data_IF_585161920810
#
_entry.id   IF_585161920810
#
_cell.length_a   1.000
_cell.length_b   1.000
_cell.length_c   1.000
_cell.angle_alpha   90.00
_cell.angle_beta   90.00
_cell.angle_gamma   90.00
#
_symmetry.space_group_name_H-M   'P 1'
#
loop_
_entity.id
_entity.type
_entity.pdbx_description
1 polymer ?
#
# COMPACT_ATOMS: atom_id res chain seq x y z
N UNK A 1 29.80 21.58 0.27
CA UNK A 1 30.53 20.51 0.39
C UNK A 1 30.31 19.75 1.14
N UNK A 2 29.25 19.60 1.72
CA UNK A 2 29.10 18.15 2.45
C UNK A 2 28.16 17.16 1.17
N UNK A 3 27.58 17.91 0.40
CA UNK A 3 26.58 17.27 -0.51
C UNK A 3 27.75 16.47 -1.37
N UNK A 4 28.64 17.36 -2.05
CA UNK A 4 29.90 16.12 -2.29
C UNK A 4 30.13 14.88 -1.99
N UNK A 5 30.69 15.50 -0.62
CA UNK A 5 31.26 14.12 -0.01
C UNK A 5 30.05 12.95 0.22
N UNK A 6 29.16 12.83 0.65
CA UNK A 6 27.44 11.69 0.08
C UNK A 6 27.79 11.78 -0.96
N UNK A 7 28.16 12.15 -1.87
CA UNK A 7 27.80 11.86 -3.33
C UNK A 7 28.76 10.73 -3.50
N UNK A 8 30.50 11.16 -2.78
CA UNK A 8 31.53 10.85 -3.48
C UNK A 8 31.22 9.62 -2.98
N UNK A 9 30.87 9.35 -1.67
CA UNK A 9 30.87 8.24 -0.86
C UNK A 9 30.13 7.04 -1.65
N UNK A 10 28.66 7.72 -1.76
CA UNK A 10 27.44 6.65 -2.28
C UNK A 10 28.41 6.06 -3.94
N UNK A 11 28.90 6.90 -4.41
CA UNK A 11 30.01 6.59 -6.08
C UNK A 11 31.04 5.50 -5.45
N UNK A 12 31.72 5.89 -4.54
CA UNK A 12 32.78 4.77 -3.83
C UNK A 12 32.04 3.30 -3.14
N UNK A 13 30.75 3.95 -2.86
CA UNK A 13 29.71 2.51 -2.31
C UNK A 13 29.38 1.58 -3.32
N UNK A 14 29.08 2.29 -4.75
CA UNK A 14 28.13 1.73 -5.74
C UNK A 14 29.27 1.26 -7.04
N UNK A 15 30.51 1.97 -7.25
CA UNK A 15 31.41 1.16 -7.76
C UNK A 15 32.09 0.21 -7.00
N UNK A 16 32.45 0.06 -5.82
CA UNK A 16 32.41 -1.67 -5.33
C UNK A 16 31.63 -2.61 -5.15
N UNK A 17 30.69 -2.30 -5.19
CA UNK A 17 29.18 -2.90 -5.58
C UNK A 17 28.96 -3.66 -6.82
N UNK A 18 29.13 -2.86 -7.93
CA UNK A 18 28.66 -3.12 -9.43
C UNK A 18 29.74 -3.75 -9.82
N UNK A 19 30.96 -2.98 -9.51
CA UNK A 19 32.34 -4.09 -10.07
C UNK A 19 32.85 -4.82 -9.33
N UNK A 20 32.66 -5.50 -8.48
CA UNK A 20 33.58 -6.09 -7.60
C UNK A 20 32.49 -7.40 -6.80
N UNK A 21 31.52 -7.22 -5.79
CA UNK A 21 30.79 -7.06 -5.30
C UNK A 21 29.88 -8.40 -5.83
N UNK A 22 29.12 -7.65 -6.41
CA UNK A 22 28.25 -8.03 -7.44
C UNK A 22 28.43 -9.09 -8.47
N UNK A 23 29.62 -9.19 -9.31
CA UNK A 23 30.22 -9.88 -10.11
C UNK A 23 30.97 -11.21 -9.32
N UNK A 24 31.05 -11.71 -7.88
CA UNK A 24 32.25 -12.14 -7.32
C UNK A 24 30.75 -13.18 -6.83
N UNK A 25 30.16 -12.12 -5.71
CA UNK A 25 29.22 -13.07 -4.91
C UNK A 25 27.60 -13.10 -5.25
N UNK A 26 26.86 -12.34 -6.62
CA UNK A 26 25.72 -12.76 -6.39
C UNK A 26 25.75 -13.41 -7.60
N UNK A 27 26.71 -13.40 -8.85
CA UNK A 27 26.67 -14.10 -9.66
C UNK A 27 25.53 -14.00 -11.30
N UNK A 28 24.90 -15.03 -11.40
CA UNK A 28 23.21 -15.09 -12.09
C UNK A 28 22.17 -15.52 -11.04
N UNK A 29 22.34 -15.06 -9.30
CA UNK A 29 21.16 -15.12 -8.49
C UNK A 29 20.51 -14.02 -8.04
N UNK A 30 19.39 -13.59 -8.29
CA UNK A 30 19.01 -12.72 -8.72
C UNK A 30 18.45 -12.59 -6.50
N UNK A 31 18.58 -13.68 -5.57
CA UNK A 31 17.99 -13.16 -4.74
C UNK A 31 19.04 -12.70 -3.97
N UNK A 32 20.16 -13.30 -4.29
CA UNK A 32 21.33 -13.20 -3.12
C UNK A 32 22.11 -11.33 -3.98
N UNK A 33 21.60 -11.13 -5.21
CA UNK A 33 22.11 -9.62 -5.65
C UNK A 33 20.49 -8.52 -4.38
N UNK A 34 19.61 -8.80 -4.64
CA UNK A 34 18.70 -8.42 -3.93
C UNK A 34 19.59 -7.94 -2.44
N UNK A 35 19.67 -9.09 -1.78
CA UNK A 35 20.24 -9.05 -0.11
C UNK A 35 21.49 -8.47 -0.39
N UNK A 36 22.14 -8.31 -1.04
CA UNK A 36 23.61 -7.59 -1.03
C UNK A 36 23.39 -5.95 -1.65
N UNK A 37 21.81 -5.57 -2.19
CA UNK A 37 21.89 -4.52 -2.70
C UNK A 37 21.42 -3.81 -1.25
N UNK A 38 20.41 -4.52 -0.71
CA UNK A 38 19.92 -3.80 0.76
C UNK A 38 20.59 -4.01 1.83
N UNK A 39 21.90 -4.87 1.68
CA UNK A 39 23.04 -4.72 3.12
C UNK A 39 23.83 -3.11 2.42
N UNK A 40 24.29 -3.34 0.76
CA UNK A 40 25.51 -1.94 0.51
C UNK A 40 24.55 -0.77 0.94
N UNK A 41 23.53 -0.64 0.44
CA UNK A 41 22.52 0.58 0.56
C UNK A 41 22.58 1.00 2.06
N UNK A 42 22.88 0.13 3.42
CA UNK A 42 23.29 0.52 4.29
C UNK A 42 24.39 1.43 4.63
N UNK A 43 25.23 1.37 4.14
CA UNK A 43 26.63 2.02 3.78
C UNK A 43 26.80 3.45 3.61
N UNK A 44 26.14 3.79 2.39
CA UNK A 44 26.50 5.13 2.83
C UNK A 44 25.71 6.27 3.76
N UNK A 45 24.23 5.12 3.95
CA UNK A 45 23.54 5.95 5.10
C UNK A 45 24.01 5.66 6.27
N UNK A 46 25.01 4.37 6.70
CA UNK A 46 25.64 4.50 8.04
C UNK A 46 26.29 5.44 7.74
N UNK A 47 27.45 5.66 7.01
CA UNK A 47 28.23 6.68 6.83
C UNK A 47 27.61 8.30 6.99
N UNK A 48 27.20 8.45 6.36
CA UNK A 48 26.23 9.56 6.45
C UNK A 48 25.83 9.88 7.49
N UNK A 49 25.55 8.78 8.72
CA UNK A 49 24.80 9.06 10.16
C UNK A 49 25.72 9.15 10.70
N UNK A 50 26.90 8.94 10.33
CA UNK A 50 27.85 9.16 11.81
C UNK A 50 28.70 10.29 11.24
N UNK A 51 28.65 11.07 10.04
CA UNK A 51 29.44 12.41 9.82
C UNK A 51 28.18 13.13 10.16
N UNK A 52 26.88 13.04 10.19
CA UNK A 52 26.03 14.37 10.24
C UNK A 52 24.96 14.33 11.13
N UNK A 53 25.28 13.06 12.00
CA UNK A 53 24.29 12.85 12.71
C UNK A 53 23.85 13.73 14.10
N UNK A 54 25.00 14.68 14.64
CA UNK A 54 25.00 15.51 15.70
C UNK A 54 25.07 17.12 14.91
N UNK A 55 25.80 17.44 13.77
CA UNK A 55 25.40 18.73 12.75
C UNK A 55 24.54 19.33 12.28
N UNK A 56 23.75 18.14 12.34
CA UNK A 56 22.40 17.94 11.60
C UNK A 56 22.38 19.28 10.33
N UNK A 57 23.34 18.93 9.45
CA UNK A 57 23.45 20.44 8.18
C UNK A 57 21.92 20.21 7.39
N UNK A 58 22.11 21.21 6.49
CA UNK A 58 20.48 21.07 5.78
C UNK A 58 21.40 21.17 4.16
N UNK A 59 20.76 19.87 3.66
CA UNK A 59 20.81 19.52 2.27
C UNK A 59 20.28 20.14 1.43
N UNK A 60 20.31 20.77 0.16
CA UNK A 60 19.80 21.39 -0.98
C UNK A 60 19.51 20.15 -2.08
N UNK A 61 18.50 19.53 -2.31
CA UNK A 61 18.14 18.81 -3.37
C UNK A 61 18.40 20.15 -4.38
N UNK A 62 17.88 19.69 -5.93
CA UNK A 62 17.31 20.33 -6.83
C UNK A 62 16.55 21.46 -6.68
N UNK A 63 15.63 21.04 -6.32
CA UNK A 63 14.55 21.96 -6.01
C UNK A 63 13.87 22.51 -4.26
N UNK A 64 14.13 21.63 -3.62
CA UNK A 64 13.75 21.83 -2.13
C UNK A 64 15.15 21.50 -1.14
N UNK A 65 15.13 21.49 0.21
CA UNK A 65 15.93 21.46 0.92
C UNK A 65 15.41 20.29 1.71
N UNK A 66 16.31 19.35 2.44
CA UNK A 66 16.16 18.13 2.71
C UNK A 66 17.17 17.91 3.84
N UNK A 67 16.93 17.01 5.07
CA UNK A 67 17.60 16.07 5.79
C UNK A 67 19.08 15.30 5.27
N UNK A 68 19.79 15.25 6.21
CA UNK A 68 20.89 14.28 5.06
C UNK A 68 20.55 12.78 4.73
N UNK A 69 19.45 12.28 5.55
CA UNK A 69 19.24 11.03 5.62
C UNK A 69 18.12 10.91 4.43
N UNK A 70 17.06 11.80 3.86
CA UNK A 70 16.38 11.72 2.79
C UNK A 70 17.32 11.95 1.71
N UNK A 71 17.94 12.94 1.95
CA UNK A 71 19.02 13.34 0.81
C UNK A 71 19.76 12.09 0.47
N UNK A 72 20.67 11.43 1.12
CA UNK A 72 21.71 10.02 1.04
C UNK A 72 20.44 8.70 0.09
N UNK A 73 19.44 8.68 0.76
CA UNK A 73 18.54 8.04 0.31
C UNK A 73 18.02 7.79 -0.88
N UNK A 74 17.60 9.90 -1.41
CA UNK A 74 17.60 9.98 -2.74
C UNK A 74 18.49 9.76 -3.51
N UNK A 75 19.64 10.33 -3.93
CA UNK A 75 20.78 10.34 -4.24
C UNK A 75 21.59 9.29 -4.47
N UNK A 76 21.53 8.82 -3.80
CA UNK A 76 21.64 6.83 -3.71
C UNK A 76 20.67 6.25 -4.56
N UNK A 77 19.19 6.43 -4.35
CA UNK A 77 18.14 5.66 -5.64
C UNK A 77 18.33 6.38 -7.09
N UNK A 78 18.68 7.57 -6.98
CA UNK A 78 18.51 8.13 -8.43
C UNK A 78 20.27 7.84 -8.98
N UNK A 79 20.86 7.25 -8.70
CA UNK A 79 22.49 7.01 -9.10
C UNK A 79 22.94 5.30 -9.34
N UNK A 80 21.96 5.05 -8.39
CA UNK A 80 21.91 3.48 -8.85
C UNK A 80 21.01 2.75 -9.51
N UNK A 81 19.37 3.20 -9.80
CA UNK A 81 18.47 2.72 -11.09
C UNK A 81 18.85 2.56 -12.12
N UNK A 82 20.05 3.93 -12.51
CA UNK A 82 20.19 3.07 -14.03
C UNK A 82 21.43 2.47 -14.20
N UNK A 83 22.73 2.45 -13.12
CA UNK A 83 23.67 1.15 -12.93
C UNK A 83 22.91 -0.12 -12.82
N UNK A 84 21.81 -0.04 -12.02
CA UNK A 84 20.98 -1.36 -11.98
C UNK A 84 20.58 -2.00 -12.95
N UNK A 85 20.00 -1.29 -13.79
CA UNK A 85 19.23 -1.39 -14.89
C UNK A 85 20.26 -1.81 -15.95
N UNK A 86 21.36 -0.88 -16.67
CA UNK A 86 22.35 -1.67 -17.15
C UNK A 86 23.20 -2.80 -16.95
N UNK A 87 23.09 -3.13 -15.43
CA UNK A 87 23.80 -4.38 -14.86
C UNK A 87 23.10 -5.45 -15.06
N UNK A 88 21.41 -5.25 -14.62
CA UNK A 88 20.35 -6.21 -15.43
C UNK A 88 20.34 -7.03 -16.62
N UNK A 89 20.65 -5.73 -17.76
CA UNK A 89 20.42 -5.74 -18.88
C UNK A 89 21.62 -6.47 -19.59
N UNK A 90 22.92 -6.10 -19.00
CA UNK A 90 24.23 -6.75 -19.85
C UNK A 90 23.92 -8.66 -19.39
N UNK A 91 23.29 -8.80 -17.90
CA UNK A 91 23.63 -9.91 -17.60
C UNK A 91 22.61 -11.13 -18.53
N UNK A 92 21.49 -10.47 -18.73
CA UNK A 92 20.08 -11.21 -19.09
C UNK A 92 19.09 -11.68 -18.26
N UNK A 93 19.27 -11.02 -17.06
CA UNK A 93 18.74 -11.55 -15.62
C UNK A 93 17.51 -10.45 -15.73
N UNK A 94 17.37 -9.90 -16.69
CA UNK A 94 15.82 -9.03 -16.69
C UNK A 94 14.34 -9.97 -16.31
N UNK A 95 14.49 -10.90 -17.12
CA UNK A 95 13.42 -11.86 -16.73
C UNK A 95 12.98 -12.69 -15.13
N UNK A 96 14.19 -12.94 -14.71
CA UNK A 96 14.53 -13.24 -13.60
C UNK A 96 14.14 -12.58 -12.61
N UNK A 97 14.19 -11.36 -12.57
CA UNK A 97 14.21 -10.18 -11.82
C UNK A 97 12.96 -9.46 -11.81
N UNK A 98 12.33 -9.51 -12.70
CA UNK A 98 10.87 -9.13 -12.62
C UNK A 98 10.16 -10.43 -12.36
N UNK A 99 10.18 -11.64 -12.14
CA UNK A 99 9.91 -13.01 -11.94
C UNK A 99 9.78 -12.74 -10.35
N UNK A 100 10.78 -12.44 -9.72
CA UNK A 100 11.67 -11.97 -8.58
C UNK A 100 10.66 -11.11 -7.66
N UNK A 101 10.19 -9.82 -8.86
CA UNK A 101 9.63 -8.84 -7.61
C UNK A 101 8.23 -8.74 -8.42
N UNK A 102 7.77 -10.20 -8.62
CA UNK A 102 6.47 -10.16 -8.64
C UNK A 102 5.69 -9.84 -10.19
N UNK A 103 6.21 -9.25 -10.78
CA UNK A 103 5.88 -9.07 -12.30
C UNK A 103 6.52 -9.87 -13.39
N UNK A 104 6.67 -11.29 -13.19
CA UNK A 104 7.16 -12.04 -14.48
C UNK A 104 6.03 -13.55 -14.03
N UNK A 105 4.93 -12.99 -13.53
CA UNK A 105 3.71 -13.98 -13.69
C UNK A 105 2.87 -13.52 -15.17
N UNK A 106 1.79 -14.39 -15.04
CA UNK A 106 0.55 -14.17 -15.97
C UNK A 106 0.19 -12.52 -15.38
N UNK A 107 -0.22 -11.66 -16.65
CA UNK A 107 -0.37 -10.09 -16.34
C UNK A 107 -2.00 -10.15 -14.89
N UNK A 108 -2.32 -11.42 -14.85
CA UNK A 108 -3.51 -11.19 -13.68
C UNK A 108 -2.17 -11.35 -12.13
N UNK A 109 -1.46 -12.54 -12.25
CA UNK A 109 -0.72 -12.26 -11.42
C UNK A 109 -0.27 -11.26 -10.31
N UNK A 110 0.44 -10.03 -11.12
CA UNK A 110 0.91 -9.35 -11.02
C UNK A 110 0.07 -8.27 -10.17
N UNK A 111 -1.57 -8.51 -10.36
CA UNK A 111 -2.43 -7.51 -9.39
C UNK A 111 -3.35 -8.71 -8.36
N UNK A 112 -2.98 -9.93 -8.49
CA UNK A 112 -3.42 -11.09 -7.47
C UNK A 112 -2.35 -10.44 -6.06
N UNK A 113 -3.44 -9.84 -4.69
CA UNK A 113 -2.65 -10.29 -3.86
C UNK A 113 -2.47 -11.46 -2.71
N UNK A 114 -2.80 -12.53 -3.26
CA UNK A 114 -3.02 -13.72 -2.82
C UNK A 114 -1.82 -14.87 -3.93
N UNK A 115 -1.13 -15.83 -3.76
CA UNK A 115 -0.34 -16.55 -4.55
C UNK A 115 -1.27 -17.57 -4.52
N UNK A 116 -0.78 -18.72 -6.11
CA UNK A 116 -1.96 -19.94 -5.97
C UNK A 116 -1.87 -20.51 -5.04
N UNK A 117 -0.57 -20.65 -4.78
CA UNK A 117 -0.58 -21.61 -3.48
C UNK A 117 -1.20 -21.83 -2.06
N UNK A 118 -1.06 -20.35 -1.66
CA UNK A 118 -1.74 -20.05 -0.77
C UNK A 118 -3.69 -19.88 -0.82
N UNK A 119 -3.98 -19.68 -1.87
CA UNK A 119 -5.21 -19.90 -2.54
C UNK A 119 -5.68 -21.28 -2.03
N UNK A 120 -4.75 -22.27 -2.74
CA UNK A 120 -5.03 -23.74 -2.50
C UNK A 120 -5.10 -24.22 -1.18
N UNK A 121 -4.12 -23.96 -0.28
CA UNK A 121 -4.03 -24.04 0.92
C UNK A 121 -5.32 -23.55 1.73
N UNK A 122 -6.05 -22.83 1.57
CA UNK A 122 -6.75 -21.60 2.31
C UNK A 122 -7.67 -22.27 1.88
N UNK A 123 -8.41 -23.00 0.47
CA UNK A 123 -9.51 -23.98 0.21
C UNK A 123 -9.65 -24.98 1.15
N UNK A 124 -8.80 -25.48 1.06
CA UNK A 124 -8.60 -26.87 2.45
C UNK A 124 -8.23 -26.84 3.59
N UNK A 125 -8.06 -25.05 4.20
CA UNK A 125 -7.89 -25.14 5.38
C UNK A 125 -9.17 -25.15 6.32
N UNK A 126 -8.83 -25.79 7.53
CA UNK A 126 -10.16 -25.62 8.44
C UNK A 126 -10.11 -24.69 9.47
N UNK A 127 -9.15 -24.29 9.76
CA UNK A 127 -9.04 -23.26 11.10
C UNK A 127 -9.83 -22.24 11.10
N UNK A 128 -10.06 -21.64 10.43
CA UNK A 128 -10.93 -20.32 10.10
C UNK A 128 -12.66 -20.43 9.51
N UNK A 129 -13.29 -22.14 10.64
CA UNK A 129 -14.30 -22.25 9.57
C UNK A 129 -15.03 -21.54 10.38
N UNK A 130 -14.92 -21.26 12.15
CA UNK A 130 -15.34 -20.39 12.58
C UNK A 130 -15.84 -19.00 12.28
N UNK A 131 -14.91 -18.20 11.38
CA UNK A 131 -15.34 -17.19 10.60
C UNK A 131 -16.26 -17.47 9.33
N UNK A 132 -16.06 -18.66 9.16
CA UNK A 132 -16.88 -18.52 7.82
C UNK A 132 -18.36 -18.86 7.98
N UNK A 133 -19.18 -19.38 9.67
CA UNK A 133 -20.51 -19.25 9.95
C UNK A 133 -21.30 -17.90 9.50
N UNK A 134 -22.72 -18.08 9.23
CA UNK A 134 -23.68 -16.91 9.29
C UNK A 134 -23.65 -16.09 9.94
N UNK A 135 -23.58 -16.12 11.14
CA UNK A 135 -23.23 -15.48 11.95
C UNK A 135 -21.52 -14.57 12.18
N UNK A 136 -20.88 -15.12 12.17
CA UNK A 136 -19.74 -14.47 11.44
C UNK A 136 -19.57 -13.48 10.84
N UNK A 137 -20.38 -14.11 9.56
CA UNK A 137 -19.89 -13.21 8.50
C UNK A 137 -20.76 -12.30 8.70
N UNK A 138 -22.05 -12.32 9.16
CA UNK A 138 -22.42 -11.05 9.73
C UNK A 138 -21.94 -10.18 10.00
N UNK A 139 -21.86 -10.46 11.60
CA UNK A 139 -21.38 -9.68 12.34
C UNK A 139 -19.96 -9.30 11.97
N UNK A 140 -18.81 -10.13 10.80
CA UNK A 140 -17.69 -9.21 10.02
C UNK A 140 -18.04 -8.00 9.51
N UNK A 141 -19.35 -8.31 8.35
CA UNK A 141 -19.93 -7.41 7.69
C UNK A 141 -20.21 -6.20 8.44
N UNK A 142 -21.02 -6.26 9.54
CA UNK A 142 -21.48 -5.28 10.16
C UNK A 142 -20.51 -4.52 11.10
N UNK A 143 -19.66 -5.26 11.51
CA UNK A 143 -18.64 -4.79 12.50
C UNK A 143 -17.59 -3.81 11.96
N UNK A 144 -17.13 -4.72 10.63
CA UNK A 144 -16.38 -3.44 9.70
C UNK A 144 -17.32 -2.16 9.40
N UNK A 145 -17.86 -2.26 8.24
CA UNK A 145 -18.32 -0.92 8.22
C UNK A 145 -18.51 -0.02 9.67
N UNK A 146 -19.41 -0.42 10.50
CA UNK A 146 -19.41 0.08 11.58
C UNK A 146 -17.90 1.20 12.03
N UNK A 147 -17.31 -0.10 12.70
CA UNK A 147 -15.51 0.48 12.66
C UNK A 147 -15.05 1.49 11.71
N UNK A 148 -15.43 1.44 10.33
CA UNK A 148 -14.36 2.11 9.55
C UNK A 148 -15.28 3.55 9.90
N UNK A 149 -16.50 3.79 9.91
CA UNK A 149 -17.32 4.86 9.65
C UNK A 149 -16.93 5.42 11.00
N UNK A 150 -17.67 4.71 11.97
CA UNK A 150 -16.98 5.62 13.39
C UNK A 150 -15.46 5.90 13.36
N UNK A 151 -14.62 4.91 12.85
CA UNK A 151 -13.61 5.66 13.50
C UNK A 151 -12.92 6.74 12.19
N UNK A 152 -13.93 6.50 11.10
CA UNK A 152 -13.21 7.84 10.05
C UNK A 152 -13.85 9.11 10.80
N UNK A 153 -15.36 9.21 11.45
CA UNK A 153 -16.08 10.10 12.38
C UNK A 153 -14.96 10.65 13.27
N UNK A 154 -14.58 10.00 13.88
CA UNK A 154 -14.05 9.96 15.59
C UNK A 154 -13.12 10.82 15.02
N UNK A 155 -11.76 10.49 14.04
CA UNK A 155 -10.74 10.91 13.66
C UNK A 155 -11.03 12.38 13.26
N UNK A 156 -12.29 12.32 12.32
CA UNK A 156 -12.17 13.79 12.04
C UNK A 156 -12.84 14.95 12.62
N UNK A 157 -13.54 14.42 14.02
CA UNK A 157 -13.69 15.56 15.14
C UNK A 157 -12.83 15.48 16.25
N UNK A 158 -11.75 14.85 16.58
CA UNK A 158 -10.96 14.81 17.16
C UNK A 158 -10.12 16.07 17.10
N UNK A 159 -9.70 16.20 15.57
CA UNK A 159 -8.51 16.95 15.21
C UNK A 159 -7.31 17.44 15.90
N UNK A 160 -6.73 18.29 15.78
CA UNK A 160 -5.24 17.78 16.74
C UNK A 160 -5.00 18.07 17.75
N UNK A 161 -5.21 16.71 19.04
CA UNK A 161 -5.45 16.68 20.33
C UNK A 161 -5.01 15.65 20.69
N UNK A 162 -4.22 15.25 21.71
CA UNK A 162 -3.84 14.54 22.71
C UNK A 162 -4.14 13.10 22.46
N UNK A 163 -5.47 12.97 21.66
CA UNK A 163 -6.20 11.53 21.37
C UNK A 163 -5.86 11.16 19.99
N UNK A 164 -5.06 11.65 19.16
CA UNK A 164 -3.96 11.76 18.18
C UNK A 164 -3.45 10.42 17.78
N UNK A 165 -3.16 9.77 18.80
CA UNK A 165 -2.14 8.23 18.97
C UNK A 165 -3.03 7.52 18.31
N UNK A 166 -4.62 7.37 19.26
CA UNK A 166 -5.46 6.20 18.82
C UNK A 166 -5.83 6.17 17.24
N UNK A 167 -5.59 7.12 16.31
CA UNK A 167 -5.22 6.52 14.93
C UNK A 167 -4.69 5.24 14.58
N UNK A 168 -3.00 5.26 15.14
CA UNK A 168 -2.64 3.79 15.16
C UNK A 168 -3.41 2.66 15.78
N UNK A 169 -4.14 2.62 16.34
CA UNK A 169 -5.16 1.95 16.92
C UNK A 169 -5.99 1.42 15.50
N UNK A 170 -6.23 2.45 15.52
CA UNK A 170 -7.32 2.44 14.44
C UNK A 170 -7.03 1.59 12.87
N UNK A 171 -5.88 1.98 12.26
CA UNK A 171 -5.03 1.51 11.24
C UNK A 171 -4.61 -0.21 11.46
N UNK A 172 -4.29 -0.03 12.84
CA UNK A 172 -3.66 -1.44 12.86
C UNK A 172 -5.26 -2.72 12.90
N UNK A 173 -6.27 -1.84 13.21
CA UNK A 173 -7.81 -2.78 13.44
C UNK A 173 -7.94 -2.39 12.02
N UNK A 174 -7.83 -1.42 10.91
CA UNK A 174 -8.19 -1.67 9.38
C UNK A 174 -7.32 -3.18 8.92
N UNK A 175 -5.84 -2.99 9.01
CA UNK A 175 -5.37 -4.39 8.66
C UNK A 175 -5.91 -5.52 8.99
N UNK A 176 -6.18 -5.58 10.86
CA UNK A 176 -7.16 -7.08 11.31
C UNK A 176 -8.06 -7.29 10.95
N UNK A 177 -8.96 -6.27 10.27
CA UNK A 177 -10.48 -6.51 9.63
C UNK A 177 -10.19 -6.60 8.29
N UNK A 178 -9.08 -6.55 7.60
CA UNK A 178 -8.84 -6.42 6.16
C UNK A 178 -8.60 -8.31 6.07
N UNK A 179 -7.82 -8.36 7.06
CA UNK A 179 -7.18 -9.82 7.25
C UNK A 179 -8.23 -11.06 7.38
N UNK A 180 -9.00 -10.81 8.44
CA UNK A 180 -9.78 -11.28 8.29
C UNK A 180 -11.47 -11.67 7.63
N UNK A 181 -11.43 -10.28 7.22
CA UNK A 181 -12.79 -10.40 5.84
C UNK A 181 -11.92 -11.45 4.66
N UNK A 182 -10.86 -11.72 4.71
CA UNK A 182 -9.85 -12.50 3.31
C UNK A 182 -10.40 -13.86 4.04
N UNK A 183 -9.78 -14.06 5.29
CA UNK A 183 -10.08 -15.37 5.78
C UNK A 183 -11.23 -16.07 5.34
N UNK A 184 -11.86 -15.22 6.43
CA UNK A 184 -13.58 -15.66 6.03
C UNK A 184 -13.91 -15.97 5.01
N UNK A 185 -13.33 -15.22 3.41
CA UNK A 185 -14.02 -15.69 1.90
C UNK A 185 -12.95 -16.42 1.30
N UNK A 186 -11.77 -16.85 1.72
CA UNK A 186 -10.51 -17.83 1.59
C UNK A 186 -9.57 -17.73 0.60
N UNK A 187 -9.56 -16.40 0.57
CA UNK A 187 -9.02 -14.95 -0.31
C UNK A 187 -9.80 -15.48 -1.43
N UNK A 188 -10.67 -16.17 -1.78
CA UNK A 188 -10.71 -16.37 -2.84
C UNK A 188 -11.35 -14.97 -3.47
N UNK A 189 -11.16 -13.85 -3.23
CA UNK A 189 -11.73 -12.29 -3.82
C UNK A 189 -10.45 -11.85 -4.46
N UNK A 190 -9.35 -12.50 -3.97
CA UNK A 190 -8.20 -11.77 -4.64
C UNK A 190 -6.80 -12.72 -5.31
N UNK A 191 -7.63 -14.18 -5.22
CA UNK A 191 -7.26 -15.12 -5.57
C UNK A 191 -6.41 -15.37 -7.54
N UNK A 192 -5.58 -15.70 -7.96
CA UNK A 192 -5.59 -15.35 -9.04
C UNK A 192 -6.31 -16.25 -9.86
N UNK A 193 -6.64 -16.40 -11.50
CA UNK A 193 -7.98 -17.38 -12.34
C UNK A 193 -7.78 -18.73 -12.14
N UNK A 194 -6.28 -18.49 -12.40
CA UNK A 194 -5.44 -20.37 -12.34
C UNK A 194 -6.15 -20.77 -11.23
N UNK A 195 -5.68 -20.15 -9.95
CA UNK A 195 -5.93 -20.97 -8.34
C UNK A 195 -7.73 -21.03 -8.33
N UNK A 196 -8.66 -20.89 -8.94
CA UNK A 196 -10.21 -21.30 -9.07
C UNK A 196 -10.59 -21.88 -10.19
N UNK A 197 -11.76 -22.38 -9.82
CA UNK A 197 -12.80 -23.12 -10.86
C UNK A 197 -13.49 -22.25 -11.54
N UNK A 198 -14.20 -22.06 -13.02
CA UNK A 198 -14.96 -21.47 -13.65
C UNK A 198 -16.65 -20.81 -12.74
N UNK A 199 -17.05 -21.55 -11.75
CA UNK A 199 -17.70 -21.18 -10.92
C UNK A 199 -17.09 -19.78 -10.07
N UNK A 200 -16.29 -19.93 -9.14
CA UNK A 200 -15.84 -19.20 -8.30
C UNK A 200 -15.22 -18.02 -8.93
N UNK A 201 -14.59 -18.13 -10.28
CA UNK A 201 -14.38 -16.89 -11.03
C UNK A 201 -15.43 -15.92 -11.09
N UNK A 202 -16.58 -16.47 -11.72
CA UNK A 202 -17.84 -16.02 -11.93
C UNK A 202 -17.83 -15.41 -10.74
N UNK A 203 -18.54 -15.91 -10.01
CA UNK A 203 -18.42 -15.24 -7.86
C UNK A 203 -17.63 -14.39 -8.40
N UNK A 204 -16.20 -14.31 -7.92
CA UNK A 204 -15.14 -13.07 -7.41
C UNK A 204 -15.53 -11.89 -8.84
N UNK A 205 -15.53 -11.92 -9.69
CA UNK A 205 -16.35 -11.21 -10.56
C UNK A 205 -17.25 -10.27 -10.36
N UNK A 206 -18.78 -11.02 -10.26
CA UNK A 206 -19.57 -10.28 -9.80
C UNK A 206 -19.37 -9.38 -8.50
N UNK A 207 -18.43 -9.98 -7.80
CA UNK A 207 -18.43 -9.70 -6.32
C UNK A 207 -17.63 -8.39 -6.75
N UNK A 208 -16.58 -8.05 -7.58
CA UNK A 208 -15.69 -7.02 -7.82
C UNK A 208 -16.91 -6.00 -8.61
N UNK A 209 -17.60 -6.36 -9.72
CA UNK A 209 -18.52 -5.36 -10.13
C UNK A 209 -19.38 -4.66 -9.26
N UNK A 210 -19.84 -5.65 -8.19
CA UNK A 210 -20.60 -4.87 -7.01
C UNK A 210 -19.95 -3.70 -5.72
N UNK A 211 -18.57 -4.47 -5.59
CA UNK A 211 -17.59 -3.66 -4.77
C UNK A 211 -17.29 -2.38 -5.50
N UNK A 212 -17.12 -1.97 -6.49
CA UNK A 212 -16.93 -0.67 -7.65
C UNK A 212 -17.64 0.05 -7.83
N UNK A 213 -19.03 -0.47 -8.10
CA UNK A 213 -20.21 -0.02 -7.74
C UNK A 213 -20.50 0.78 -6.86
N UNK A 214 -20.08 0.02 -5.02
CA UNK A 214 -20.34 0.94 -3.89
C UNK A 214 -19.36 2.19 -3.77
N UNK A 215 -17.72 1.52 -4.30
CA UNK A 215 -16.88 2.62 -4.26
C UNK A 215 -16.78 3.71 -5.16
N UNK A 216 -17.47 3.47 -6.53
CA UNK A 216 -18.01 4.75 -6.96
C UNK A 216 -19.36 5.27 -6.35
N UNK A 217 -20.34 4.74 -5.86
CA UNK A 217 -20.90 5.78 -5.24
C UNK A 217 -20.45 6.41 -3.98
N UNK A 218 -19.34 5.71 -3.33
CA UNK A 218 -18.41 6.59 -2.10
C UNK A 218 -17.80 7.80 -2.85
N UNK A 219 -17.12 7.77 -3.77
CA UNK A 219 -16.66 8.84 -4.31
C UNK A 219 -17.31 9.63 -5.12
N UNK A 220 -18.39 9.50 -5.82
CA UNK A 220 -19.31 10.16 -6.26
C UNK A 220 -19.66 11.31 -5.15
N UNK A 221 -20.47 10.59 -4.33
CA UNK A 221 -21.18 11.25 -2.88
C UNK A 221 -20.06 12.37 -2.01
N UNK A 222 -18.45 12.05 -2.12
CA UNK A 222 -17.50 12.75 -1.44
C UNK A 222 -17.43 13.74 -2.59
N UNK A 223 -17.20 13.50 -4.21
CA UNK A 223 -17.39 14.62 -5.08
C UNK A 223 -18.76 15.42 -5.23
N UNK A 224 -19.56 14.88 -4.76
CA UNK A 224 -20.53 16.03 -4.67
C UNK A 224 -20.86 16.58 -3.32
N UNK A 225 -19.86 16.06 -2.17
CA UNK A 225 -20.01 17.37 -1.38
C UNK A 225 -19.19 18.25 -1.28
N UNK A 226 -17.95 18.08 -2.02
CA UNK A 226 -17.16 19.08 -2.30
C UNK A 226 -17.73 19.99 -2.97
N UNK A 227 -18.09 19.48 -4.26
CA UNK A 227 -19.55 20.71 -4.70
C UNK A 227 -20.11 21.79 -3.71
N UNK A 228 -21.02 20.40 -3.13
CA UNK A 228 -22.05 21.42 -1.93
C UNK A 228 -21.18 22.29 -1.10
N UNK A 229 -19.99 21.85 -0.83
CA UNK A 229 -18.85 22.61 0.39
C UNK A 229 -18.43 23.94 -0.62
N UNK A 230 -18.18 24.02 -2.04
CA UNK A 230 -18.16 25.26 -2.43
C UNK A 230 -19.09 25.90 -3.06
N UNK A 231 -20.50 25.67 -3.79
CA UNK A 231 -21.70 26.34 -2.79
C UNK A 231 -21.52 27.26 -2.12
N UNK A 232 -21.51 26.36 -0.95
CA UNK A 232 -22.39 27.06 0.21
C UNK A 232 -21.09 27.91 0.85
N UNK A 233 -19.94 27.64 0.51
CA UNK A 233 -19.20 28.74 0.69
C UNK A 233 -18.88 29.96 0.24
N UNK A 234 -19.66 30.39 -1.98
CA UNK A 234 -19.73 31.20 -2.29
C UNK A 234 -20.85 31.76 -1.70
N UNK A 235 -21.82 31.35 -0.74
CA UNK A 235 -23.00 31.74 -0.31
C UNK A 235 -22.88 32.86 0.58
N UNK A 236 -21.86 32.72 1.52
CA UNK A 236 -20.91 33.29 2.53
C UNK A 236 -20.74 34.85 2.44
N UNK A 237 -20.63 35.93 2.84
CA UNK A 237 -19.94 37.13 3.32
C UNK A 237 -18.75 36.76 3.08
N UNK A 238 -17.87 37.44 1.84
CA UNK A 238 -16.45 37.72 1.84
C UNK A 238 -16.13 36.25 0.87
N UNK A 239 -16.49 35.65 0.17
CA UNK A 239 -16.28 34.21 -0.53
C UNK A 239 -15.82 35.48 -2.12
N UNK A 240 -14.58 34.75 -2.42
CA UNK A 240 -14.25 35.35 -4.25
C UNK A 240 -14.76 34.44 -5.17
N UNK A 241 -15.39 33.77 -4.59
CA UNK A 241 -15.91 32.52 -5.87
C UNK A 241 -15.01 31.75 -6.62
N UNK A 242 -13.57 31.77 -5.93
CA UNK A 242 -12.30 31.37 -6.86
C UNK A 242 -11.86 30.21 -5.73
N UNK A 243 -11.24 31.02 -4.64
CA UNK A 243 -10.54 30.40 -3.57
C UNK A 243 -11.02 29.57 -2.60
N UNK A 244 -11.21 28.39 -2.57
CA UNK A 244 -11.33 27.50 -1.25
C UNK A 244 -10.34 26.66 -0.30
N UNK A 245 -10.55 27.45 0.44
CA UNK A 245 -9.37 27.09 1.67
C UNK A 245 -9.88 25.81 2.60
N UNK A 246 -9.71 24.88 2.83
CA UNK A 246 -9.75 23.81 3.63
C UNK A 246 -9.11 22.67 4.56
N UNK A 247 -8.63 24.01 5.46
CA UNK A 247 -7.67 23.92 6.63
C UNK A 247 -7.57 22.14 7.63
N UNK A 248 -7.23 21.69 6.72
CA UNK A 248 -7.03 19.82 7.44
C UNK A 248 -5.95 19.58 7.98
N UNK A 249 -6.66 18.72 9.31
CA UNK A 249 -5.62 18.76 10.08
C UNK A 249 -5.30 17.11 9.82
N UNK A 250 -3.85 17.04 10.28
CA UNK A 250 -2.85 15.69 10.47
C UNK A 250 -4.72 14.54 10.34
N UNK A 251 -5.14 14.21 11.81
CA UNK A 251 -6.09 12.97 11.43
C UNK A 251 -7.13 13.12 10.90
N UNK A 252 -7.34 14.50 10.51
CA UNK A 252 -8.46 14.58 9.26
C UNK A 252 -8.00 14.00 7.93
N UNK A 253 -6.49 13.87 7.33
CA UNK A 253 -6.12 13.72 6.57
C UNK A 253 -6.21 12.09 6.60
N UNK A 254 -5.79 11.72 7.17
CA UNK A 254 -5.79 10.17 8.00
C UNK A 254 -6.96 9.54 7.90
N UNK A 255 -8.05 10.10 8.56
CA UNK A 255 -9.59 9.72 8.51
C UNK A 255 -9.79 9.59 6.90
N UNK A 256 -9.66 10.69 6.06
CA UNK A 256 -10.34 10.39 4.69
C UNK A 256 -9.47 9.17 4.09
N UNK A 257 -7.89 9.50 3.82
CA UNK A 257 -7.52 8.43 3.32
C UNK A 257 -7.11 6.72 3.44
N UNK A 258 -7.64 6.72 4.94
CA UNK A 258 -7.96 4.80 5.73
C UNK A 258 -9.34 4.82 5.08
N UNK A 259 -10.29 5.45 5.12
CA UNK A 259 -11.70 5.14 4.95
C UNK A 259 -11.93 4.83 3.52
N UNK A 260 -10.90 5.71 2.76
CA UNK A 260 -11.22 5.39 1.31
C UNK A 260 -10.20 3.98 0.41
N UNK A 261 -9.00 3.84 1.09
CA UNK A 261 -8.38 2.59 1.29
C UNK A 261 -8.82 1.74 1.82
N UNK A 262 -9.26 1.19 2.96
CA UNK A 262 -10.03 0.74 3.76
C UNK A 262 -11.20 -0.36 2.42
N UNK A 263 -11.82 0.79 2.10
CA UNK A 263 -13.36 0.02 1.60
C UNK A 263 -12.47 -0.35 0.01
N UNK A 264 -11.75 0.45 -0.54
CA UNK A 264 -11.09 -0.16 -1.91
C UNK A 264 -10.70 -1.32 -1.34
N UNK A 265 -9.83 -1.70 -0.59
CA UNK A 265 -9.26 -2.97 -0.58
C UNK A 265 -10.14 -4.51 0.42
N UNK A 266 -11.55 -3.76 0.71
CA UNK A 266 -11.82 -4.21 1.78
C UNK A 266 -13.42 -5.25 0.77
N UNK A 267 -13.85 -4.02 0.12
CA UNK A 267 -15.39 -3.87 -0.59
C UNK A 267 -15.24 -5.45 -1.60
N UNK A 268 -14.22 -5.59 -2.48
CA UNK A 268 -14.46 -7.31 -2.64
C UNK A 268 -14.85 -8.25 -1.73
N UNK A 269 -14.39 -8.64 -0.92
CA UNK A 269 -14.45 -9.28 0.31
C UNK A 269 -15.97 -9.00 1.13
N UNK A 270 -16.33 -8.12 1.16
CA UNK A 270 -17.91 -7.72 1.93
C UNK A 270 -18.97 -7.76 0.77
N UNK A 271 -18.60 -7.15 -0.39
CA UNK A 271 -19.63 -8.09 -1.36
C UNK A 271 -19.69 -9.50 -1.87
N UNK A 272 -18.58 -10.17 -1.51
CA UNK A 272 -18.79 -11.56 -1.64
C UNK A 272 -19.46 -12.85 -0.44
N UNK A 273 -19.17 -11.83 0.71
CA UNK A 273 -20.04 -12.08 1.75
C UNK A 273 -21.35 -12.09 2.10
N UNK A 274 -21.43 -10.63 1.22
CA UNK A 274 -23.41 -10.60 0.67
C UNK A 274 -23.78 -11.14 0.07
N UNK A 275 -22.96 -11.66 -1.42
CA UNK A 275 -23.64 -12.52 -2.09
C UNK A 275 -23.77 -14.28 -1.68
N UNK A 276 -22.99 -14.61 -1.01
CA UNK A 276 -22.83 -15.70 0.28
C UNK A 276 -24.59 -15.48 1.09
N UNK A 277 -24.62 -14.75 1.81
CA UNK A 277 -25.68 -14.49 2.67
C UNK A 277 -26.78 -14.74 1.90
N UNK A 278 -26.99 -13.88 1.20
CA UNK A 278 -28.27 -13.86 -0.04
C UNK A 278 -28.46 -14.91 -0.54
N UNK A 279 -27.55 -15.86 -1.23
CA UNK A 279 -27.79 -17.12 -1.73
C UNK A 279 -28.66 -17.97 -0.50
N UNK A 280 -28.24 -18.15 0.90
CA UNK A 280 -28.47 -19.16 1.98
C UNK A 280 -30.50 -18.76 2.14
N UNK A 281 -30.60 -17.27 2.00
CA UNK A 281 -31.92 -16.59 2.64
C UNK A 281 -33.10 -17.42 1.41
N UNK A 282 -32.30 -18.03 0.34
CA UNK A 282 -33.41 -18.56 -0.66
C UNK A 282 -33.84 -19.84 -0.58
N UNK A 283 -32.89 -20.66 0.46
CA UNK A 283 -33.09 -22.38 0.97
C UNK A 283 -33.98 -22.32 1.92
#
# INVERSE_FOLDING_TARGET
MNESLVVFVILATLATAYFWIYPKFAGNNVKKMAWLDLALGFIPLGVSAILFWQSDPTFRMVFFDTNWFFFTLVAMTVLELPLFFWYIKARGLGRAYLESMGFGGSREAAWATASVKQVEKQLNDTQWDGLRTRGAKIFLLVATNLFLLAGAVFLFFVGDNGWTPLSLIYILLIFAFWFLLRQSVRLVADAPAEALDERLIRIRDRSYVIAYRWLALIVIGLATALIVFSVVSDSQAGSDGFSYNLPLTWPQIQAIFWLLFAYATMLPSMAMIRLELSKKGKK
#
